data_IF_144476488895
#
_entry.id   IF_144476488895
#
_cell.length_a   1.000
_cell.length_b   1.000
_cell.length_c   1.000
_cell.angle_alpha   90.00
_cell.angle_beta   90.00
_cell.angle_gamma   90.00
#
_symmetry.space_group_name_H-M   'P 1'
#
loop_
_entity.id
_entity.type
_entity.pdbx_description
1 polymer ?
#
# COMPACT_ATOMS: atom_id res chain seq x y z
N UNK A 1 -14.00 0.72 23.97
CA UNK A 1 -13.96 0.14 25.73
C UNK A 1 -15.89 0.41 26.20
N UNK A 2 -16.54 1.39 25.77
CA UNK A 2 -17.95 1.56 25.67
C UNK A 2 -19.03 0.33 25.84
N UNK A 3 -18.39 -0.58 24.76
CA UNK A 3 -19.19 -1.65 24.75
C UNK A 3 -18.72 -2.69 25.53
N UNK A 4 -17.36 -3.00 26.04
CA UNK A 4 -16.64 -3.86 26.72
C UNK A 4 -17.45 -3.63 28.20
N UNK A 5 -17.54 -2.25 28.40
CA UNK A 5 -18.45 -1.79 29.86
C UNK A 5 -19.77 -2.41 30.01
N UNK A 6 -20.54 -2.05 28.69
CA UNK A 6 -21.62 -2.82 28.88
C UNK A 6 -22.13 -4.03 28.64
N UNK A 7 -21.10 -5.15 28.19
CA UNK A 7 -21.53 -5.97 28.02
C UNK A 7 -21.08 -7.20 29.51
N UNK A 8 -19.83 -6.58 30.07
CA UNK A 8 -19.34 -6.72 31.41
C UNK A 8 -20.35 -6.46 32.35
N UNK A 9 -21.03 -5.60 32.18
CA UNK A 9 -21.66 -5.19 33.56
C UNK A 9 -20.80 -4.43 34.32
N UNK A 10 -19.81 -4.24 34.35
CA UNK A 10 -18.47 -3.64 35.16
C UNK A 10 -17.58 -2.93 34.60
N UNK A 11 -17.34 -1.66 35.12
CA UNK A 11 -16.94 -0.53 34.32
C UNK A 11 -15.03 -0.94 34.91
N UNK A 12 -14.91 -1.38 35.62
CA UNK A 12 -13.67 -1.87 36.62
C UNK A 12 -12.70 -2.79 35.24
N UNK A 13 -13.96 -4.26 35.34
CA UNK A 13 -13.46 -4.74 34.14
C UNK A 13 -13.41 -4.74 32.78
N UNK A 14 -13.84 -3.82 32.28
CA UNK A 14 -13.73 -2.90 31.13
C UNK A 14 -12.54 -2.26 30.75
N UNK A 15 -12.30 -1.47 31.77
CA UNK A 15 -10.82 -0.66 32.42
C UNK A 15 -9.71 -1.53 32.21
N UNK A 16 -9.69 -2.69 32.98
CA UNK A 16 -8.46 -4.22 32.84
C UNK A 16 -8.35 -4.23 31.43
N UNK A 17 -9.77 -5.05 30.55
CA UNK A 17 -9.57 -5.14 29.38
C UNK A 17 -8.83 -3.89 28.22
N UNK A 18 -9.44 -2.65 28.73
CA UNK A 18 -8.88 -1.98 28.02
C UNK A 18 -7.61 -1.43 27.94
N UNK A 19 -7.06 -1.57 29.17
CA UNK A 19 -5.65 -1.18 29.33
C UNK A 19 -4.88 -1.88 28.73
N UNK A 20 -5.35 -3.41 28.46
CA UNK A 20 -4.27 -4.12 27.66
C UNK A 20 -3.74 -3.66 26.13
N UNK A 21 -5.07 -3.06 25.40
CA UNK A 21 -4.68 -2.09 24.41
C UNK A 21 -3.41 -1.65 24.28
N UNK A 22 -3.29 -0.89 25.16
CA UNK A 22 -2.23 -0.04 24.96
C UNK A 22 -0.89 -0.47 25.07
N UNK A 23 -0.81 -1.37 26.18
CA UNK A 23 0.30 -2.58 26.82
C UNK A 23 0.91 -3.06 25.65
N UNK A 24 0.16 -3.86 25.11
CA UNK A 24 0.20 -4.76 23.77
C UNK A 24 1.27 -4.07 22.63
N UNK A 25 0.09 -2.76 22.52
CA UNK A 25 0.71 -1.69 21.50
C UNK A 25 1.99 -1.07 21.74
N UNK A 26 3.04 -0.99 22.91
CA UNK A 26 4.02 -0.32 23.33
C UNK A 26 4.96 -1.82 23.21
N UNK A 27 4.26 -2.93 23.64
CA UNK A 27 5.13 -3.84 22.73
C UNK A 27 5.76 -4.35 21.80
N UNK A 28 4.84 -4.45 21.00
CA UNK A 28 4.53 -4.46 19.75
C UNK A 28 5.47 -3.43 18.45
N UNK A 29 5.55 -1.81 19.64
CA UNK A 29 6.19 -0.99 18.65
C UNK A 29 7.85 -1.32 19.17
N UNK A 30 8.12 -1.47 20.63
CA UNK A 30 9.17 -1.92 21.30
C UNK A 30 9.97 -3.04 20.97
N UNK A 31 8.93 -4.10 20.54
CA UNK A 31 9.72 -5.39 19.52
C UNK A 31 9.88 -4.77 17.85
N UNK A 32 9.15 -3.97 17.40
CA UNK A 32 9.31 -3.47 15.58
C UNK A 32 10.69 -2.57 15.78
N UNK A 33 10.74 -1.86 17.14
CA UNK A 33 12.46 -1.01 17.45
C UNK A 33 13.50 -2.09 17.64
N UNK A 34 13.47 -2.94 18.43
CA UNK A 34 14.35 -4.31 18.33
C UNK A 34 14.86 -5.02 17.18
N UNK A 35 13.93 -5.24 16.23
CA UNK A 35 13.85 -6.21 14.97
C UNK A 35 14.21 -5.23 13.63
N UNK A 36 14.25 -3.84 13.99
CA UNK A 36 14.78 -2.75 12.95
C UNK A 36 13.52 -3.05 12.23
N UNK A 37 11.72 -3.00 12.29
CA UNK A 37 11.04 -3.12 11.36
C UNK A 37 10.39 -1.62 11.74
N UNK A 38 10.13 -0.92 9.99
CA UNK A 38 9.84 0.32 10.01
C UNK A 38 7.92 0.22 10.02
N UNK A 39 7.45 1.55 10.86
CA UNK A 39 6.02 1.59 10.95
C UNK A 39 5.73 2.37 9.82
N UNK A 40 4.87 1.68 9.31
CA UNK A 40 4.33 2.41 7.78
C UNK A 40 2.27 1.75 8.37
N UNK A 41 1.39 3.02 7.93
CA UNK A 41 0.43 3.10 7.74
C UNK A 41 -0.45 1.55 7.32
N UNK A 42 0.09 0.72 6.83
CA UNK A 42 -0.64 -0.30 6.54
C UNK A 42 -0.13 -1.46 7.47
N UNK A 43 0.87 -1.08 7.85
CA UNK A 43 1.34 -1.89 9.33
C UNK A 43 0.68 -1.66 10.46
N UNK A 44 -0.04 -0.24 10.99
CA UNK A 44 -0.86 0.14 11.82
C UNK A 44 -2.24 -0.08 11.95
N UNK A 45 -2.59 0.04 10.62
CA UNK A 45 -4.19 -0.17 10.54
C UNK A 45 -4.84 -1.25 10.62
N UNK A 46 -3.21 -2.74 9.77
CA UNK A 46 -3.88 -3.90 10.05
C UNK A 46 -3.95 -4.60 11.67
N UNK A 47 -3.82 -3.50 12.34
CA UNK A 47 -3.66 -3.64 13.73
C UNK A 47 -5.56 -3.88 14.57
N UNK A 48 -5.88 -4.83 14.46
CA UNK A 48 -6.99 -5.26 14.83
C UNK A 48 -6.92 -5.66 16.78
N UNK A 49 -7.93 -4.76 17.29
CA UNK A 49 -8.11 -4.33 18.69
C UNK A 49 -8.84 -6.12 19.21
N UNK A 50 -9.27 -6.11 18.21
CA UNK A 50 -10.62 -6.71 18.85
C UNK A 50 -9.79 -8.10 19.18
N UNK A 51 -9.05 -8.84 18.05
CA UNK A 51 -7.66 -10.05 18.14
C UNK A 51 -6.71 -9.76 19.82
N UNK A 52 -6.76 -8.74 19.83
CA UNK A 52 -5.42 -7.89 20.85
C UNK A 52 -6.46 -8.44 22.19
N UNK A 53 -7.84 -7.79 22.50
CA UNK A 53 -8.74 -8.06 23.85
C UNK A 53 -9.20 -9.49 24.08
N UNK A 54 -9.49 -10.38 23.16
CA UNK A 54 -9.93 -11.80 22.92
C UNK A 54 -9.83 -12.21 24.11
N UNK A 55 -8.75 -12.50 24.48
CA UNK A 55 -8.21 -13.41 25.44
C UNK A 55 -8.62 -12.74 26.77
N UNK A 56 -8.20 -11.62 27.14
CA UNK A 56 -7.70 -10.94 28.39
C UNK A 56 -9.59 -10.46 28.55
N UNK A 57 -10.72 -10.39 27.63
CA UNK A 57 -12.07 -10.60 28.34
C UNK A 57 -12.48 -11.81 28.44
N UNK A 58 -12.32 -13.05 27.90
CA UNK A 58 -12.52 -14.13 28.51
C UNK A 58 -11.87 -14.66 29.55
N UNK A 59 -10.79 -13.97 30.12
CA UNK A 59 -10.38 -14.08 31.58
C UNK A 59 -11.20 -13.12 32.33
N UNK A 60 -11.55 -12.44 31.72
CA UNK A 60 -12.14 -11.36 32.76
C UNK A 60 -13.32 -11.54 32.96
N UNK A 61 -13.97 -12.14 32.30
CA UNK A 61 -15.44 -12.06 32.43
C UNK A 61 -15.86 -13.70 33.12
N UNK A 62 -14.83 -14.66 32.74
CA UNK A 62 -14.27 -16.09 33.50
C UNK A 62 -14.56 -15.51 34.55
N UNK A 63 -13.72 -14.54 35.48
CA UNK A 63 -13.31 -14.17 36.98
C UNK A 63 -14.79 -13.82 37.13
N UNK A 64 -15.42 -12.58 36.82
CA UNK A 64 -16.45 -11.94 37.11
C UNK A 64 -17.76 -12.78 37.04
N UNK A 65 -18.42 -13.78 36.22
CA UNK A 65 -19.25 -14.26 36.15
C UNK A 65 -19.09 -15.97 37.33
N UNK A 66 -17.69 -15.95 37.99
CA UNK A 66 -17.65 -17.16 38.61
C UNK A 66 -17.89 -16.23 40.05
N UNK A 67 -17.28 -15.20 40.23
CA UNK A 67 -17.49 -14.90 41.96
C UNK A 67 -18.99 -14.26 41.63
N UNK A 68 -20.08 -13.68 41.01
CA UNK A 68 -20.96 -13.34 40.70
C UNK A 68 -22.11 -14.76 41.06
N UNK A 69 -21.76 -15.80 40.12
CA UNK A 69 -22.49 -17.05 40.52
C UNK A 69 -22.56 -17.86 41.77
N UNK A 70 -21.60 -17.41 42.64
CA UNK A 70 -21.14 -17.61 43.68
C UNK A 70 -20.66 -19.15 43.52
N UNK A 71 -19.78 -19.50 42.40
CA UNK A 71 -19.05 -20.89 42.19
C UNK A 71 -18.07 -20.55 42.85
N UNK A 72 -17.33 -20.53 44.31
CA UNK A 72 -16.01 -19.87 44.90
C UNK A 72 -15.56 -21.82 44.72
N UNK A 73 -14.09 -21.90 44.64
CA UNK A 73 -13.02 -22.94 44.39
C UNK A 73 -13.04 -23.66 46.08
N UNK A 74 -13.22 -22.58 46.98
CA UNK A 74 -13.48 -23.26 48.81
C UNK A 74 -14.18 -23.69 48.99
N UNK A 75 -14.61 -24.67 49.68
CA UNK A 75 -16.13 -24.80 50.54
C UNK A 75 -16.18 -24.16 51.36
N UNK A 76 -15.54 -23.64 51.94
CA UNK A 76 -15.65 -22.56 53.03
C UNK A 76 -16.56 -21.36 52.92
N UNK A 77 -15.76 -20.77 51.39
CA UNK A 77 -15.95 -19.38 50.98
C UNK A 77 -17.83 -19.56 50.52
N UNK A 78 -17.72 -20.68 50.03
CA UNK A 78 -18.95 -20.92 49.62
C UNK A 78 -19.93 -21.16 50.45
N UNK A 79 -19.80 -22.13 51.67
CA UNK A 79 -20.61 -22.24 52.50
C UNK A 79 -21.08 -20.43 53.75
N UNK A 80 -19.83 -19.66 53.85
CA UNK A 80 -20.10 -18.90 54.05
C UNK A 80 -20.75 -17.69 53.07
N UNK A 81 -20.68 -17.62 52.11
CA UNK A 81 -21.21 -16.88 51.04
C UNK A 81 -23.30 -17.70 51.13
N UNK A 82 -23.36 -18.76 50.77
CA UNK A 82 -24.58 -19.18 50.86
C UNK A 82 -25.68 -18.75 52.72
N UNK A 83 -24.49 -19.01 53.34
CA UNK A 83 -25.05 -18.31 54.90
C UNK A 83 -26.19 -17.11 55.24
N UNK A 84 -24.52 -15.91 54.48
CA UNK A 84 -24.93 -14.79 54.59
C UNK A 84 -26.42 -14.25 53.35
N UNK A 85 -25.96 -15.35 51.60
CA UNK A 85 -27.58 -14.70 51.24
C UNK A 85 -29.04 -15.71 51.72
N UNK A 86 -28.64 -16.16 52.98
CA UNK A 86 -30.00 -16.62 53.02
C UNK A 86 -30.45 -15.74 53.99
N UNK A 87 -29.42 -14.54 55.12
CA UNK A 87 -29.72 -14.00 56.29
C UNK A 87 -30.00 -12.62 55.22
N UNK A 88 -29.87 -12.15 53.78
CA UNK A 88 -30.03 -10.67 53.30
C UNK A 88 -29.29 -10.17 53.24
N UNK A 89 -27.97 -10.42 53.87
CA UNK A 89 -26.93 -9.55 54.25
C UNK A 89 -26.06 -9.73 52.76
N UNK A 90 -25.56 -8.40 52.66
CA UNK A 90 -24.15 -8.35 51.66
C UNK A 90 -23.10 -9.27 51.76
N UNK A 91 -22.19 -9.89 50.77
CA UNK A 91 -21.07 -10.85 51.02
C UNK A 91 -19.84 -9.95 50.17
N UNK A 92 -18.57 -9.92 51.11
CA UNK A 92 -17.38 -9.68 50.49
C UNK A 92 -16.23 -10.56 50.70
N UNK A 93 -15.64 -10.76 49.84
CA UNK A 93 -14.09 -11.25 49.45
C UNK A 93 -13.29 -10.63 50.39
N UNK A 94 -12.38 -11.39 50.85
CA UNK A 94 -11.27 -10.55 51.19
C UNK A 94 -9.86 -10.56 50.08
N UNK A 95 -8.63 -9.97 50.49
CA UNK A 95 -8.20 -10.13 49.31
C UNK A 95 -7.43 -11.21 49.02
N UNK A 96 -7.07 -12.13 49.60
CA UNK A 96 -6.40 -13.11 49.86
C UNK A 96 -7.71 -14.72 49.20
N UNK A 97 -8.70 -14.43 49.25
CA UNK A 97 -9.74 -15.12 48.95
C UNK A 97 -10.34 -14.47 47.31
N UNK A 98 -10.23 -13.45 47.06
CA UNK A 98 -9.89 -12.84 45.99
C UNK A 98 -8.71 -13.17 44.90
N UNK A 99 -7.80 -13.15 45.59
CA UNK A 99 -6.39 -13.99 44.34
C UNK A 99 -6.62 -15.38 44.15
N UNK A 100 -7.23 -15.99 45.17
CA UNK A 100 -7.59 -17.80 44.92
C UNK A 100 -8.61 -17.98 43.97
N UNK A 101 -9.64 -17.40 44.62
CA UNK A 101 -10.62 -17.12 42.98
C UNK A 101 -10.00 -16.90 41.72
N UNK A 102 -9.39 -15.85 41.22
CA UNK A 102 -8.98 -15.47 40.54
C UNK A 102 -8.39 -15.96 39.51
N UNK A 103 -7.49 -16.90 40.58
CA UNK A 103 -6.26 -18.25 40.32
C UNK A 103 -6.92 -18.95 39.62
N UNK A 104 -7.92 -19.72 40.43
CA UNK A 104 -8.83 -20.62 39.84
C UNK A 104 -9.39 -20.42 38.94
N UNK A 105 -10.17 -19.41 38.65
CA UNK A 105 -11.06 -19.02 37.10
C UNK A 105 -9.97 -18.95 36.17
N UNK A 106 -9.28 -18.29 36.30
CA UNK A 106 -7.98 -17.48 35.36
C UNK A 106 -7.26 -19.02 34.65
N UNK A 107 -7.18 -20.12 35.80
CA UNK A 107 -6.68 -21.38 35.15
C UNK A 107 -7.17 -22.45 34.16
N UNK A 108 -8.49 -22.18 34.58
CA UNK A 108 -9.39 -23.31 34.45
C UNK A 108 -9.48 -22.73 32.50
N UNK A 109 -9.50 -21.61 32.32
CA UNK A 109 -9.57 -20.74 31.14
C UNK A 109 -8.42 -20.84 30.22
N UNK A 110 -7.33 -20.42 30.84
CA UNK A 110 -5.86 -20.55 30.52
C UNK A 110 -5.58 -21.07 29.12
N UNK A 111 -5.91 -22.45 29.02
CA UNK A 111 -5.66 -23.31 28.12
C UNK A 111 -6.07 -23.20 26.84
N UNK A 112 -7.61 -23.28 27.07
CA UNK A 112 -8.60 -22.54 25.94
C UNK A 112 -8.13 -21.20 25.51
N UNK A 113 -8.05 -20.22 25.71
CA UNK A 113 -8.02 -19.07 25.72
C UNK A 113 -6.42 -19.03 24.91
N UNK A 114 -4.69 -19.56 25.49
CA UNK A 114 -3.80 -19.48 25.09
C UNK A 114 -3.98 -20.82 24.15
N UNK A 115 -4.52 -21.29 23.59
CA UNK A 115 -4.56 -22.06 22.48
C UNK A 115 -5.22 -21.58 21.27
N UNK A 116 -6.59 -20.47 21.42
CA UNK A 116 -6.65 -19.60 20.40
C UNK A 116 -6.04 -18.21 20.11
N UNK A 117 -5.11 -18.13 21.55
CA UNK A 117 -4.43 -16.67 20.75
C UNK A 117 -2.87 -17.59 19.61
N UNK A 118 -2.27 -18.70 20.20
CA UNK A 118 -1.65 -19.43 19.61
C UNK A 118 -2.16 -20.18 18.31
N UNK A 119 -3.23 -20.13 17.76
CA UNK A 119 -3.36 -20.56 16.69
C UNK A 119 -3.46 -19.05 15.70
N UNK A 120 -3.82 -18.20 16.29
CA UNK A 120 -4.12 -16.78 15.67
C UNK A 120 -2.67 -16.33 15.22
N UNK A 121 -1.28 -16.50 15.89
CA UNK A 121 -0.24 -16.49 15.76
C UNK A 121 0.32 -17.07 14.71
N UNK A 122 0.06 -18.49 14.42
CA UNK A 122 0.35 -19.24 13.44
C UNK A 122 0.14 -19.24 12.04
N UNK A 123 -1.18 -18.43 11.94
CA UNK A 123 -1.68 -17.77 10.61
C UNK A 123 -1.04 -17.12 10.15
N UNK A 124 -0.11 -15.91 11.03
CA UNK A 124 0.48 -15.04 10.21
C UNK A 124 2.33 -15.69 9.99
N UNK A 125 2.69 -16.70 10.25
CA UNK A 125 3.75 -17.33 10.01
C UNK A 125 4.00 -17.44 8.65
N UNK A 126 3.20 -17.73 7.97
CA UNK A 126 3.08 -18.29 6.11
C UNK A 126 3.52 -16.63 5.52
N UNK A 127 2.67 -15.62 6.32
CA UNK A 127 3.10 -13.95 5.86
C UNK A 127 3.98 -13.53 5.91
N UNK A 128 5.33 -14.30 7.07
CA UNK A 128 6.53 -13.74 7.20
C UNK A 128 7.43 -13.97 6.18
N UNK A 129 7.45 -15.39 5.54
CA UNK A 129 7.54 -16.24 5.00
C UNK A 129 7.70 -15.58 3.19
N UNK A 130 6.56 -14.56 2.82
CA UNK A 130 6.69 -13.83 2.09
C UNK A 130 8.18 -13.59 1.22
N UNK A 131 8.51 -13.78 0.16
CA UNK A 131 9.43 -12.80 -0.68
C UNK A 131 9.35 -11.82 -1.49
N UNK A 132 10.23 -11.37 -2.42
CA UNK A 132 9.69 -10.32 -3.64
C UNK A 132 8.99 -8.75 -3.00
N UNK A 133 7.97 -8.76 -4.05
CA UNK A 133 7.14 -6.73 -3.36
C UNK A 133 6.24 -7.53 -2.37
N UNK A 134 5.25 -8.61 -2.52
CA UNK A 134 4.55 -8.96 -1.74
C UNK A 134 5.41 -9.25 -0.33
N UNK A 135 6.32 -9.67 0.06
CA UNK A 135 7.56 -9.95 0.89
C UNK A 135 7.66 -8.31 1.62
N UNK A 136 7.89 -7.83 0.70
CA UNK A 136 8.50 -6.39 0.97
C UNK A 136 7.02 -5.24 2.23
N UNK A 137 6.34 -5.60 1.05
CA UNK A 137 4.84 -4.92 1.63
C UNK A 137 4.02 -5.85 3.11
N UNK A 138 4.26 -7.25 2.92
CA UNK A 138 3.49 -7.59 4.19
C UNK A 138 3.97 -8.46 5.18
N UNK A 139 4.76 -8.15 5.22
CA UNK A 139 5.69 -8.97 6.66
C UNK A 139 6.27 -8.20 7.64
N UNK A 140 6.41 -6.89 6.86
CA UNK A 140 6.23 -6.11 7.99
C UNK A 140 5.02 -5.51 9.08
N UNK A 141 4.14 -5.57 8.01
CA UNK A 141 2.66 -5.84 8.34
C UNK A 141 2.25 -6.93 9.83
N UNK A 142 2.63 -8.01 8.86
CA UNK A 142 2.84 -9.63 9.49
C UNK A 142 2.94 -9.30 10.88
N UNK A 143 4.36 -9.03 10.65
CA UNK A 143 5.37 -8.73 12.05
C UNK A 143 4.90 -7.84 13.55
N UNK A 144 4.17 -6.81 13.04
CA UNK A 144 3.98 -6.24 13.90
C UNK A 144 2.63 -6.53 14.64
N UNK A 145 1.89 -7.21 13.57
CA UNK A 145 0.35 -7.89 14.13
C UNK A 145 0.80 -9.35 14.91
N UNK A 146 1.62 -9.99 14.80
CA UNK A 146 2.65 -10.88 15.23
C UNK A 146 2.52 -10.58 16.89
N UNK A 147 3.38 -9.21 16.88
CA UNK A 147 4.02 -8.54 18.20
C UNK A 147 3.05 -8.66 18.99
N UNK A 148 1.78 -7.55 18.57
CA UNK A 148 0.97 -7.06 19.05
C UNK A 148 0.06 -8.44 19.91
N UNK A 149 -0.02 -9.22 18.73
CA UNK A 149 -0.92 -10.49 19.81
C UNK A 149 -0.21 -11.52 20.94
N UNK A 150 1.15 -11.67 20.02
CA UNK A 150 2.50 -12.07 21.31
C UNK A 150 2.48 -10.73 22.85
N UNK A 151 2.45 -10.02 22.64
CA UNK A 151 1.90 -9.12 23.50
C UNK A 151 0.87 -9.35 24.65
N UNK A 152 -0.08 -8.89 24.11
CA UNK A 152 -1.31 -9.37 24.70
C UNK A 152 -1.29 -10.95 25.07
N UNK A 153 -1.19 -11.91 24.12
CA UNK A 153 -0.78 -13.07 25.25
C UNK A 153 -0.05 -13.75 26.32
N UNK A 154 1.27 -12.70 26.57
CA UNK A 154 1.95 -12.54 27.56
C UNK A 154 1.20 -11.85 28.76
N UNK A 155 0.47 -10.77 28.26
CA UNK A 155 -0.68 -9.65 29.39
C UNK A 155 -1.88 -10.08 29.48
N UNK A 156 -2.07 -11.21 28.77
CA UNK A 156 -3.24 -12.09 29.15
C UNK A 156 -3.44 -12.81 30.03
N UNK A 157 -2.04 -13.37 30.26
CA UNK A 157 -1.76 -14.86 31.12
C UNK A 157 -1.06 -13.94 32.62
N UNK A 158 -0.47 -12.97 32.54
CA UNK A 158 0.27 -12.40 33.57
C UNK A 158 -0.36 -11.25 34.51
N UNK A 159 -0.50 -9.95 33.47
CA UNK A 159 -0.74 -8.86 33.42
C UNK A 159 -2.24 -8.82 33.79
N UNK A 160 -3.41 -9.29 33.60
CA UNK A 160 -4.87 -9.42 33.68
C UNK A 160 -5.21 -10.06 34.98
N UNK A 161 -4.83 -11.13 34.81
CA UNK A 161 -5.00 -12.25 36.19
C UNK A 161 -4.84 -10.61 37.56
N UNK A 162 -3.64 -10.60 37.96
CA UNK A 162 -3.02 -9.99 38.98
C UNK A 162 -4.26 -8.40 38.98
N UNK A 163 -4.18 -7.57 37.77
CA UNK A 163 -4.94 -6.47 37.72
C UNK A 163 -6.15 -6.89 38.28
N UNK A 164 -7.16 -7.68 37.82
CA UNK A 164 -8.46 -8.47 38.14
C UNK A 164 -8.73 -8.51 39.55
N UNK A 165 -7.29 -9.23 40.29
CA UNK A 165 -7.68 -9.51 41.69
C UNK A 165 -7.62 -8.84 42.30
N UNK A 166 -7.05 -6.99 42.10
CA UNK A 166 -6.38 -5.90 42.35
C UNK A 166 -7.73 -4.91 42.31
N UNK A 167 -8.38 -5.09 41.00
CA UNK A 167 -9.45 -3.56 40.91
C UNK A 167 -10.80 -4.23 40.64
N UNK A 168 -11.01 -5.38 40.31
CA UNK A 168 -12.22 -5.88 40.53
C UNK A 168 -13.15 -5.65 41.59
N UNK A 169 -14.38 -5.73 41.87
CA UNK A 169 -15.38 -5.46 43.06
C UNK A 169 -15.16 -6.47 44.01
N UNK A 170 -14.40 -6.68 45.11
CA UNK A 170 -14.77 -7.74 46.09
C UNK A 170 -16.21 -7.81 46.65
N UNK A 171 -17.26 -7.00 46.24
CA UNK A 171 -18.02 -7.25 46.43
C UNK A 171 -19.38 -8.14 45.75
N UNK A 172 -19.87 -9.00 46.02
CA UNK A 172 -20.20 -9.58 45.44
C UNK A 172 -21.98 -9.14 45.11
N UNK A 173 -22.34 -9.24 43.65
CA UNK A 173 -23.40 -8.58 43.65
C UNK A 173 -24.25 -9.78 43.56
N UNK A 174 -25.74 -9.63 44.27
CA UNK A 174 -26.66 -10.26 44.17
C UNK A 174 -28.01 -10.00 43.36
N UNK A 175 -27.93 -8.71 42.64
CA UNK A 175 -29.21 -7.69 41.76
C UNK A 175 -28.14 -8.05 40.40
N UNK A 176 -29.73 -8.48 39.24
CA UNK A 176 -29.41 -8.60 38.09
C UNK A 176 -28.70 -7.30 37.19
N UNK A 177 -28.06 -6.78 36.86
CA UNK A 177 -27.66 -5.66 36.12
C UNK A 177 -27.96 -5.60 35.06
N UNK A 178 -27.98 -4.36 33.96
CA UNK A 178 -28.70 -4.18 32.60
C UNK A 178 -27.69 -4.94 31.83
N UNK A 179 -26.66 -5.68 32.18
CA UNK A 179 -25.86 -6.51 31.16
C UNK A 179 -26.44 -7.58 31.32
N UNK A 180 -27.04 -8.06 32.49
CA UNK A 180 -27.66 -9.65 33.00
C UNK A 180 -28.95 -9.61 32.23
N UNK A 181 -29.53 -8.46 32.79
CA UNK A 181 -31.04 -8.74 31.70
C UNK A 181 -30.83 -8.28 30.36
N UNK A 182 -29.90 -7.58 29.80
CA UNK A 182 -29.35 -7.65 28.08
C UNK A 182 -29.70 -9.24 27.66
N UNK A 183 -28.45 -9.95 28.16
CA UNK A 183 -27.99 -10.90 28.01
C UNK A 183 -28.72 -12.23 28.08
N UNK A 184 -29.87 -12.30 29.45
CA UNK A 184 -30.51 -12.66 29.49
C UNK A 184 -31.64 -12.99 28.40
N UNK A 185 -31.92 -11.59 27.75
CA UNK A 185 -33.13 -11.78 26.41
C UNK A 185 -32.33 -12.37 25.20
N UNK A 186 -31.23 -11.55 25.39
CA UNK A 186 -30.29 -12.73 24.12
C UNK A 186 -30.36 -13.80 24.17
N UNK A 187 -30.20 -14.41 25.13
CA UNK A 187 -29.91 -16.03 25.48
C UNK A 187 -31.49 -16.88 25.04
N UNK A 188 -32.72 -15.84 25.68
CA UNK A 188 -33.65 -16.22 25.26
C UNK A 188 -34.75 -16.20 23.82
N UNK A 189 -33.67 -15.49 22.69
CA UNK A 189 -33.61 -15.23 21.62
C UNK A 189 -33.09 -16.25 21.21
N UNK A 190 -31.70 -16.68 21.66
CA UNK A 190 -31.06 -17.52 21.06
C UNK A 190 -30.92 -19.48 20.90
N UNK A 191 -31.51 -19.72 22.49
CA UNK A 191 -32.05 -20.89 22.83
C UNK A 191 -32.78 -21.59 22.20
N UNK A 192 -34.25 -20.79 21.14
CA UNK A 192 -35.11 -21.43 20.65
C UNK A 192 -34.51 -21.65 19.34
N UNK A 193 -33.70 -21.24 18.68
CA UNK A 193 -32.68 -21.30 17.08
C UNK A 193 -32.14 -22.29 17.63
N UNK A 194 -30.75 -22.13 18.50
CA UNK A 194 -30.03 -23.10 18.71
C UNK A 194 -30.45 -24.62 18.95
N UNK A 195 -31.55 -24.65 19.55
CA UNK A 195 -32.79 -26.23 19.64
C UNK A 195 -33.12 -26.29 18.67
N UNK A 196 -33.70 -25.34 17.91
CA UNK A 196 -34.22 -25.88 15.95
C UNK A 196 -32.99 -26.55 15.15
N UNK A 197 -31.70 -25.81 15.54
CA UNK A 197 -30.09 -25.90 14.19
C UNK A 197 -29.66 -27.58 14.86
N UNK A 198 -29.84 -27.25 16.65
CA UNK A 198 -29.76 -28.57 16.73
C UNK A 198 -30.64 -30.49 16.88
N UNK A 199 -32.03 -29.87 16.45
CA UNK A 199 -32.60 -30.68 16.00
C UNK A 199 -32.60 -31.17 14.68
N UNK A 200 -32.32 -30.07 13.90
CA UNK A 200 -32.26 -30.01 12.38
C UNK A 200 -30.70 -30.35 11.86
N UNK A 201 -29.73 -30.40 12.44
CA UNK A 201 -28.41 -30.79 12.57
C UNK A 201 -27.37 -30.80 10.63
N UNK A 202 -28.43 -32.26 10.11
CA UNK A 202 -28.29 -32.75 8.52
C UNK A 202 -28.47 -31.49 7.78
N UNK A 203 -29.62 -30.96 7.56
CA UNK A 203 -30.02 -29.66 7.15
C UNK A 203 -29.72 -28.58 6.71
N UNK A 204 -29.10 -28.32 8.08
CA UNK A 204 -28.38 -27.02 8.55
C UNK A 204 -26.78 -27.73 7.80
N UNK A 205 -26.06 -28.66 7.87
CA UNK A 205 -24.82 -28.82 7.44
C UNK A 205 -25.14 -28.89 5.98
N UNK A 206 -25.97 -29.56 4.96
CA UNK A 206 -26.03 -29.42 3.95
C UNK A 206 -26.44 -28.00 3.41
N UNK A 207 -27.39 -27.04 4.05
CA UNK A 207 -27.06 -25.86 3.72
C UNK A 207 -25.43 -24.96 3.80
N UNK A 208 -24.76 -25.22 5.23
CA UNK A 208 -23.73 -24.61 4.90
C UNK A 208 -22.83 -25.29 3.97
N UNK A 209 -22.64 -26.81 3.57
CA UNK A 209 -21.58 -27.44 2.70
C UNK A 209 -22.30 -26.07 1.29
N UNK A 210 -23.56 -26.42 0.70
CA UNK A 210 -24.15 -25.69 -0.16
C UNK A 210 -24.08 -24.25 -0.59
N UNK A 211 -24.09 -23.08 0.45
CA UNK A 211 -23.48 -22.42 0.75
C UNK A 211 -22.21 -21.86 0.17
N UNK A 212 -20.95 -22.65 0.81
CA UNK A 212 -19.99 -22.82 0.90
C UNK A 212 -19.22 -23.31 -0.83
N UNK A 213 -20.29 -24.31 -1.28
CA UNK A 213 -19.58 -24.63 -2.85
C UNK A 213 -19.98 -23.31 -3.64
N UNK A 214 -20.92 -22.76 -3.36
CA UNK A 214 -21.95 -21.61 -4.20
C UNK A 214 -20.56 -20.49 -3.88
N UNK A 215 -20.08 -20.22 -2.47
CA UNK A 215 -19.22 -19.22 -2.66
C UNK A 215 -17.81 -19.85 -3.04
N UNK A 216 -17.48 -20.89 -3.65
CA UNK A 216 -16.07 -21.72 -4.35
C UNK A 216 -16.48 -21.20 -5.49
N UNK A 217 -17.38 -21.55 -6.29
CA UNK A 217 -17.77 -21.01 -7.46
C UNK A 217 -18.13 -19.53 -8.03
N UNK A 218 -18.49 -19.02 -7.14
CA UNK A 218 -18.69 -17.58 -7.02
C UNK A 218 -16.94 -16.87 -6.99
N UNK A 219 -16.04 -17.55 -6.38
CA UNK A 219 -14.75 -16.95 -6.14
C UNK A 219 -13.51 -17.02 -7.32
N UNK A 220 -14.76 -17.88 -8.24
CA UNK A 220 -13.82 -18.59 -10.02
C UNK A 220 -14.00 -16.73 -10.25
N UNK A 221 -15.00 -16.28 -10.15
CA UNK A 221 -15.67 -15.26 -11.20
C UNK A 221 -15.12 -13.94 -10.14
N UNK A 222 -14.72 -13.94 -9.35
CA UNK A 222 -13.67 -12.52 -8.90
C UNK A 222 -12.26 -12.55 -8.87
N UNK A 223 -12.49 -11.42 -9.62
CA UNK A 223 -11.02 -11.35 -10.60
C UNK A 223 -9.88 -11.17 -9.06
N UNK A 224 -8.67 -11.14 -9.42
CA UNK A 224 -7.67 -10.75 -8.59
C UNK A 224 -6.67 -9.45 -8.95
N UNK A 225 -7.03 -8.62 -7.45
CA UNK A 225 -6.14 -7.53 -8.09
C UNK A 225 -5.08 -7.40 -6.78
N UNK A 226 -3.54 -7.36 -7.23
CA UNK A 226 -3.07 -7.57 -6.20
C UNK A 226 -2.52 -6.00 -5.02
N UNK A 227 -2.63 -4.99 -6.02
CA UNK A 227 -3.16 -3.28 -5.15
C UNK A 227 -4.60 -2.83 -5.97
N UNK A 228 -5.60 -2.67 -5.07
CA UNK A 228 -6.75 -2.10 -5.85
C UNK A 228 -6.29 -0.63 -6.41
N UNK A 229 -6.92 -0.75 -7.36
CA UNK A 229 -6.75 0.52 -8.12
C UNK A 229 -7.67 1.55 -7.47
N UNK A 230 -6.34 3.02 -7.18
CA UNK A 230 -7.14 4.06 -6.64
C UNK A 230 -7.93 4.69 -7.19
N UNK A 231 -9.21 5.30 -7.32
CA UNK A 231 -9.60 6.83 -7.78
C UNK A 231 -8.90 7.89 -7.78
N UNK A 232 -7.82 8.28 -8.05
CA UNK A 232 -7.19 9.75 -8.13
C UNK A 232 -7.91 10.55 -8.13
N UNK A 233 -8.74 11.01 -9.77
CA UNK A 233 -9.51 11.70 -10.08
C UNK A 233 -8.34 12.79 -10.96
N UNK A 234 -7.07 12.28 -10.90
CA UNK A 234 -6.67 12.80 -12.26
C UNK A 234 -5.82 11.32 -13.36
N UNK A 235 -5.43 12.03 -14.17
CA UNK A 235 -4.68 11.45 -15.15
C UNK A 235 -3.31 11.72 -15.92
N UNK A 236 -2.61 10.62 -15.92
CA UNK A 236 -0.95 10.67 -16.32
C UNK A 236 -1.16 9.51 -17.59
N UNK A 237 -0.60 10.49 -18.81
CA UNK A 237 0.10 9.99 -19.50
C UNK A 237 1.58 9.66 -19.77
N UNK A 238 1.68 8.61 -20.39
CA UNK A 238 3.47 8.43 -20.22
C UNK A 238 2.78 8.27 -21.88
N UNK A 239 3.62 9.90 -22.70
CA UNK A 239 3.66 10.15 -23.81
C UNK A 239 5.39 9.56 -24.63
N UNK A 240 5.47 8.95 -25.66
CA UNK A 240 6.76 8.78 -26.66
C UNK A 240 6.40 8.85 -27.99
N UNK A 241 7.96 8.91 -28.79
CA UNK A 241 8.10 9.14 -29.88
C UNK A 241 9.27 8.23 -30.38
N UNK A 242 9.35 8.03 -31.43
CA UNK A 242 10.81 7.35 -32.40
C UNK A 242 11.78 8.17 -31.50
N UNK A 243 12.91 7.38 -31.32
CA UNK A 243 14.08 7.72 -30.90
C UNK A 243 14.75 8.90 -32.00
N UNK A 244 15.57 9.35 -31.13
CA UNK A 244 16.37 10.90 -32.14
C UNK A 244 14.82 12.07 -32.34
N UNK A 245 14.02 12.07 -32.43
CA UNK A 245 12.67 13.25 -32.14
C UNK A 245 13.55 13.74 -31.54
N UNK A 246 13.19 15.47 -32.34
CA UNK A 246 13.89 16.77 -31.75
C UNK A 246 12.86 17.17 -30.49
N UNK A 247 13.36 18.17 -29.78
CA UNK A 247 12.67 18.32 -28.75
C UNK A 247 11.53 19.25 -28.95
N UNK A 248 11.77 20.04 -30.21
CA UNK A 248 11.10 21.24 -30.88
C UNK A 248 9.54 20.02 -31.55
N UNK A 249 9.89 19.09 -32.11
CA UNK A 249 8.67 18.16 -32.53
C UNK A 249 8.20 17.50 -31.35
N UNK A 250 8.66 17.14 -30.52
CA UNK A 250 7.95 16.29 -29.04
C UNK A 250 7.45 18.05 -28.46
N UNK A 251 8.51 18.68 -28.46
CA UNK A 251 6.75 20.05 -28.04
C UNK A 251 5.48 20.01 -28.94
N UNK A 252 5.83 20.01 -30.09
CA UNK A 252 4.57 20.41 -31.03
C UNK A 252 3.44 19.14 -31.03
N UNK A 253 4.00 17.84 -30.59
CA UNK A 253 3.02 16.95 -30.76
C UNK A 253 2.58 16.61 -29.34
N UNK A 254 3.08 17.24 -28.43
CA UNK A 254 2.71 17.42 -27.00
C UNK A 254 1.71 18.52 -26.79
N UNK A 255 1.50 19.74 -27.56
CA UNK A 255 0.58 20.56 -27.55
C UNK A 255 -0.32 20.30 -28.75
N UNK A 256 -0.12 19.37 -29.57
CA UNK A 256 -1.39 19.11 -29.96
C UNK A 256 -2.23 18.25 -29.52
N UNK A 257 -1.31 17.00 -28.50
CA UNK A 257 -2.38 16.09 -27.69
C UNK A 257 -3.37 16.95 -26.74
N UNK A 258 -2.69 17.73 -26.11
CA UNK A 258 -2.84 19.06 -24.78
C UNK A 258 -4.13 19.60 -25.68
N UNK A 259 -4.69 20.22 -27.03
CA UNK A 259 -5.37 20.62 -27.55
C UNK A 259 -6.44 19.44 -27.69
N UNK A 260 -6.26 18.71 -28.29
CA UNK A 260 -7.11 17.40 -28.77
C UNK A 260 -8.02 16.78 -27.47
N UNK A 261 -7.06 16.72 -26.27
CA UNK A 261 -7.68 15.99 -24.90
C UNK A 261 -8.81 17.20 -24.36
N UNK A 262 -8.09 18.41 -24.63
CA UNK A 262 -8.61 19.51 -24.21
C UNK A 262 -10.12 19.71 -24.84
N UNK A 263 -10.31 19.54 -26.11
CA UNK A 263 -11.03 19.94 -27.05
C UNK A 263 -11.99 19.03 -26.97
N UNK A 264 -12.13 17.63 -27.19
CA UNK A 264 -12.78 16.49 -26.87
C UNK A 264 -13.75 15.96 -25.51
N UNK A 265 -12.62 16.25 -24.59
CA UNK A 265 -12.87 15.50 -23.18
C UNK A 265 -13.72 16.43 -22.27
N UNK A 266 -14.72 16.85 -22.27
CA UNK A 266 -15.04 18.24 -21.25
C UNK A 266 -14.87 17.91 -19.93
N UNK A 267 -14.41 16.96 -19.40
CA UNK A 267 -13.95 16.42 -18.40
C UNK A 267 -12.42 16.95 -17.90
N UNK A 268 -11.54 16.85 -18.93
CA UNK A 268 -9.99 17.71 -19.14
C UNK A 268 -10.39 19.45 -18.37
N UNK A 269 -10.13 19.60 -17.00
CA UNK A 269 -9.90 20.79 -16.74
C UNK A 269 -8.32 21.66 -17.16
N UNK A 270 -7.02 20.95 -16.69
CA UNK A 270 -5.78 21.23 -17.42
C UNK A 270 -5.44 19.58 -17.96
N UNK A 271 -4.33 20.38 -18.77
CA UNK A 271 -3.31 18.96 -19.21
C UNK A 271 -1.94 19.99 -19.38
N UNK A 272 -0.67 19.11 -18.75
CA UNK A 272 0.45 19.53 -18.61
C UNK A 272 1.59 19.14 -19.10
N UNK A 273 2.21 19.48 -19.91
CA UNK A 273 3.21 18.02 -20.56
C UNK A 273 4.59 18.33 -19.96
N UNK A 274 5.57 17.53 -19.37
CA UNK A 274 6.85 17.86 -18.98
C UNK A 274 7.71 16.76 -19.49
N UNK A 275 8.61 17.65 -20.67
CA UNK A 275 9.57 16.84 -21.72
C UNK A 275 10.65 16.76 -21.36
N UNK A 276 11.51 15.58 -21.76
CA UNK A 276 12.84 15.66 -21.49
C UNK A 276 13.19 16.10 -20.14
N UNK A 277 14.36 15.96 -19.45
CA UNK A 277 15.12 16.03 -18.27
C UNK A 277 14.91 17.82 -17.87
N UNK A 278 14.67 17.87 -16.36
CA UNK A 278 14.90 19.15 -16.40
C UNK A 278 16.49 19.54 -16.29
N UNK A 279 17.18 20.72 -16.14
CA UNK A 279 18.74 20.98 -15.62
C UNK A 279 19.29 20.70 -14.63
N UNK A 280 18.29 20.52 -13.34
CA UNK A 280 18.69 19.34 -12.40
C UNK A 280 17.72 18.32 -11.99
N UNK A 281 18.21 16.76 -12.85
CA UNK A 281 17.61 15.98 -13.00
C UNK A 281 16.70 15.35 -12.32
N UNK A 282 15.82 15.65 -11.81
CA UNK A 282 15.36 14.48 -10.39
C UNK A 282 14.91 13.11 -11.12
N UNK A 283 14.38 13.16 -12.06
CA UNK A 283 13.97 12.17 -13.34
C UNK A 283 14.25 12.08 -14.34
N UNK A 284 15.57 11.39 -14.93
CA UNK A 284 16.22 11.71 -16.08
C UNK A 284 15.23 10.77 -17.18
N UNK A 285 14.35 11.25 -18.03
CA UNK A 285 13.77 11.25 -19.24
C UNK A 285 14.35 11.81 -20.52
N UNK A 286 15.05 11.09 -21.98
CA UNK A 286 14.95 11.80 -22.70
C UNK A 286 13.68 12.62 -23.52
N UNK A 287 14.32 13.17 -24.84
CA UNK A 287 13.88 14.35 -24.98
C UNK A 287 12.61 14.06 -25.96
N UNK A 288 12.62 12.45 -26.26
CA UNK A 288 11.35 11.96 -27.14
C UNK A 288 10.42 11.56 -26.23
N UNK A 289 10.42 11.84 -24.49
CA UNK A 289 9.67 10.65 -23.97
C UNK A 289 9.26 12.20 -23.35
N UNK A 290 7.87 12.46 -22.71
CA UNK A 290 7.11 13.24 -22.07
C UNK A 290 6.09 12.52 -20.92
N UNK A 291 5.38 12.71 -20.24
CA UNK A 291 4.72 12.87 -19.08
C UNK A 291 3.72 13.99 -19.67
N UNK A 292 2.25 13.60 -20.02
CA UNK A 292 1.19 14.34 -19.48
C UNK A 292 0.37 14.57 -18.23
N UNK A 293 0.47 15.41 -17.23
CA UNK A 293 -0.83 15.07 -16.32
C UNK A 293 -1.80 16.06 -16.93
N UNK A 294 -3.15 15.50 -16.51
CA UNK A 294 -4.52 15.81 -17.05
C UNK A 294 -4.79 15.95 -15.17
N UNK A 295 -4.99 17.33 -15.06
CA UNK A 295 -6.40 17.36 -14.17
C UNK A 295 -7.61 17.34 -14.57
N UNK A 296 -8.83 16.50 -13.81
CA UNK A 296 -10.00 16.64 -14.32
C UNK A 296 -11.21 17.03 -13.13
N UNK A 297 -12.02 16.83 -13.55
CA UNK A 297 -13.08 17.73 -13.38
C UNK A 297 -13.96 16.44 -12.40
N UNK A 298 -14.67 16.85 -11.12
CA UNK A 298 -14.87 16.01 -10.33
C UNK A 298 -16.27 14.55 -11.25
N UNK A 299 -15.47 13.39 -10.93
CA UNK A 299 -16.84 12.58 -11.44
C UNK A 299 -17.93 12.52 -11.88
N UNK A 300 -18.60 13.20 -10.78
CA UNK A 300 -20.15 13.90 -11.26
C UNK A 300 -20.21 14.50 -11.81
N UNK A 301 -19.21 15.43 -12.70
CA UNK A 301 -19.66 15.85 -13.65
C UNK A 301 -19.13 15.36 -15.03
N UNK A 302 -18.50 14.15 -15.27
CA UNK A 302 -18.00 13.39 -16.48
C UNK A 302 -19.35 13.35 -16.80
N UNK A 303 -19.34 13.40 -18.70
CA UNK A 303 -19.97 13.12 -19.93
C UNK A 303 -19.55 12.37 -20.21
N UNK A 304 -18.37 12.53 -20.85
CA UNK A 304 -18.25 11.21 -22.23
C UNK A 304 -17.65 9.42 -21.47
N UNK A 305 -18.07 9.69 -20.23
CA UNK A 305 -17.58 8.20 -19.83
C UNK A 305 -18.48 8.01 -18.05
N UNK A 306 -18.96 6.87 -17.75
CA UNK A 306 -19.28 6.79 -16.59
C UNK A 306 -18.36 6.03 -15.20
N UNK A 307 -17.31 5.55 -16.31
CA UNK A 307 -16.13 5.05 -15.30
C UNK A 307 -14.37 5.23 -15.54
N UNK A 308 -13.52 5.31 -14.48
CA UNK A 308 -12.15 5.79 -14.95
C UNK A 308 -11.75 4.75 -15.91
N UNK A 309 -11.59 3.41 -16.19
CA UNK A 309 -11.57 2.76 -17.26
C UNK A 309 -11.56 3.29 -18.44
N UNK A 310 -13.06 3.27 -18.54
CA UNK A 310 -13.96 3.89 -20.21
C UNK A 310 -13.23 5.21 -20.57
N UNK A 311 -12.81 6.13 -19.85
CA UNK A 311 -12.35 8.17 -19.46
C UNK A 311 -10.89 7.11 -20.08
N UNK A 312 -10.01 6.37 -19.35
CA UNK A 312 -8.64 6.24 -20.35
C UNK A 312 -8.85 5.48 -21.31
N UNK A 313 -9.68 4.61 -21.84
CA UNK A 313 -9.39 3.89 -22.83
C UNK A 313 -9.44 4.96 -23.63
N UNK A 314 -10.84 5.33 -24.13
CA UNK A 314 -11.24 7.06 -24.93
C UNK A 314 -10.15 7.64 -24.93
N UNK A 315 -9.76 8.14 -24.14
CA UNK A 315 -8.64 9.42 -24.06
C UNK A 315 -7.26 9.01 -24.92
N UNK A 316 -6.84 7.35 -25.09
CA UNK A 316 -5.63 6.73 -25.28
C UNK A 316 -5.83 6.36 -26.74
N UNK A 317 -7.33 6.01 -27.66
CA UNK A 317 -8.06 6.04 -29.24
C UNK A 317 -8.16 7.44 -29.41
N UNK A 318 -8.31 8.42 -28.90
CA UNK A 318 -7.71 9.48 -29.34
C UNK A 318 -6.49 10.16 -29.54
N UNK A 319 -5.65 9.75 -28.27
CA UNK A 319 -3.97 9.90 -28.86
C UNK A 319 -3.45 9.06 -29.64
N UNK A 320 -3.88 7.90 -29.99
CA UNK A 320 -3.86 7.28 -31.34
C UNK A 320 -3.62 7.49 -32.42
N UNK A 321 -4.69 9.11 -32.80
CA UNK A 321 -4.63 9.44 -33.50
C UNK A 321 -3.49 10.35 -34.11
N UNK A 322 -2.84 10.42 -33.45
CA UNK A 322 -1.65 11.46 -33.28
C UNK A 322 -0.08 10.85 -33.84
N UNK A 323 -0.27 11.19 -35.15
CA UNK A 323 0.76 10.06 -36.14
C UNK A 323 2.26 9.83 -35.25
N UNK A 324 3.06 8.77 -34.81
CA UNK A 324 4.70 8.80 -34.25
C UNK A 324 4.03 8.92 -32.97
N UNK A 325 3.13 9.06 -32.18
CA UNK A 325 2.83 9.12 -30.54
C UNK A 325 2.08 8.03 -30.44
N UNK A 326 3.46 7.37 -29.46
CA UNK A 326 3.04 6.04 -28.75
C UNK A 326 2.34 7.06 -27.14
N UNK A 327 0.95 6.86 -26.71
CA UNK A 327 0.68 7.38 -25.37
C UNK A 327 -0.10 6.27 -24.59
N UNK A 328 0.22 5.64 -23.52
CA UNK A 328 -0.74 5.01 -22.09
C UNK A 328 -1.31 5.87 -21.18
N UNK A 329 -2.13 6.07 -20.53
CA UNK A 329 -3.28 6.63 -19.90
C UNK A 329 -3.03 5.70 -19.00
N UNK A 330 -2.70 6.46 -17.79
CA UNK A 330 -2.87 5.61 -16.39
C UNK A 330 -3.29 6.63 -15.13
N UNK A 331 -2.79 6.45 -14.36
CA UNK A 331 -3.06 7.39 -12.88
C UNK A 331 -1.66 7.79 -12.29
N UNK A 332 -1.44 9.03 -12.02
CA UNK A 332 -0.16 9.20 -11.01
C UNK A 332 -0.26 8.83 -9.81
N UNK A 333 -0.45 8.48 -8.94
CA UNK A 333 -0.28 7.37 -8.19
C UNK A 333 0.36 6.29 -8.18
N UNK A 334 -0.63 5.27 -9.26
CA UNK A 334 -0.54 4.14 -9.55
C UNK A 334 0.80 4.00 -10.67
N UNK A 335 1.00 5.05 -11.32
CA UNK A 335 2.41 4.80 -12.31
C UNK A 335 3.32 5.33 -11.73
N UNK A 336 3.28 5.86 -10.37
CA UNK A 336 4.68 6.15 -9.39
C UNK A 336 4.73 5.07 -8.91
N UNK A 337 3.77 4.04 -8.04
CA UNK A 337 3.89 2.92 -7.36
C UNK A 337 4.15 1.73 -8.37
N UNK A 338 4.00 1.76 -9.48
CA UNK A 338 4.44 0.51 -10.85
C UNK A 338 6.02 0.74 -10.62
N UNK A 339 6.44 2.05 -10.97
CA UNK A 339 7.84 2.28 -10.99
C UNK A 339 9.16 2.05 -9.96
N UNK A 340 8.29 2.17 -8.88
CA UNK A 340 8.71 2.28 -7.54
C UNK A 340 9.22 0.59 -7.00
N UNK A 341 7.77 -0.27 -7.52
CA UNK A 341 7.84 -1.41 -7.11
C UNK A 341 8.32 -2.42 -8.46
N UNK A 342 8.36 -2.34 -9.40
CA UNK A 342 8.88 -3.16 -10.72
C UNK A 342 9.86 -2.30 -11.51
N UNK A 343 10.43 -1.10 -11.21
CA UNK A 343 11.30 -0.67 -12.05
C UNK A 343 10.14 -0.16 -13.48
N UNK A 344 9.36 -0.06 -13.93
CA UNK A 344 8.62 0.36 -15.05
C UNK A 344 7.08 1.10 -14.50
N UNK A 345 6.36 1.57 -15.29
CA UNK A 345 5.09 2.45 -14.97
C UNK A 345 3.97 1.69 -15.28
N UNK A 346 4.51 0.73 -16.50
CA UNK A 346 3.28 -0.16 -17.02
C UNK A 346 2.75 -1.58 -16.10
N UNK A 347 1.47 -1.72 -15.78
CA UNK A 347 1.19 -2.99 -14.98
C UNK A 347 2.12 -4.54 -15.21
N UNK A 348 1.88 -4.55 -16.37
CA UNK A 348 3.24 -5.65 -16.64
C UNK A 348 4.80 -5.36 -17.40
N UNK A 349 5.60 -6.06 -17.26
CA UNK A 349 6.88 -6.27 -17.92
C UNK A 349 7.07 -7.92 -18.50
N UNK A 350 7.67 -7.22 -19.79
CA UNK A 350 8.62 -8.65 -19.88
C UNK A 350 10.02 -8.23 -20.57
N UNK A 351 10.54 -9.27 -19.35
CA UNK A 351 12.38 -9.01 -18.91
C UNK A 351 12.85 -9.86 -19.85
N UNK A 352 13.72 -9.30 -21.03
CA UNK A 352 14.24 -10.48 -22.36
C UNK A 352 15.80 -10.17 -21.75
N UNK A 353 16.59 -10.93 -21.64
CA UNK A 353 17.83 -11.13 -21.06
C UNK A 353 18.43 -11.74 -22.28
N UNK A 354 19.97 -11.03 -22.24
CA UNK A 354 21.25 -11.23 -23.41
C UNK A 354 22.15 -10.59 -23.31
N UNK A 355 23.53 -10.64 -24.47
CA UNK A 355 24.55 -9.96 -24.18
C UNK A 355 24.47 -9.15 -25.80
N UNK A 356 23.48 -10.02 -26.49
CA UNK A 356 23.67 -8.66 -27.75
C UNK A 356 22.41 -8.24 -28.03
N UNK A 357 22.69 -6.29 -27.75
CA UNK A 357 21.31 -5.88 -28.56
C UNK A 357 20.24 -6.01 -29.96
N UNK A 358 21.02 -5.84 -30.74
CA UNK A 358 20.13 -6.64 -31.98
C UNK A 358 19.49 -7.55 -31.55
N UNK A 359 19.75 -8.94 -31.30
CA UNK A 359 19.37 -9.95 -31.04
C UNK A 359 17.78 -9.44 -29.72
N UNK A 360 18.62 -9.37 -28.83
CA UNK A 360 17.00 -8.85 -27.87
C UNK A 360 16.45 -7.92 -28.76
N UNK A 361 16.22 -7.00 -29.17
CA UNK A 361 15.39 -6.19 -29.97
C UNK A 361 14.77 -6.76 -30.98
N UNK A 362 15.25 -8.09 -32.09
CA UNK A 362 14.59 -8.65 -32.59
C UNK A 362 13.61 -9.86 -31.70
N UNK A 363 14.25 -9.99 -30.49
CA UNK A 363 13.34 -10.98 -29.73
C UNK A 363 12.17 -10.36 -28.92
N UNK A 364 12.33 -9.17 -28.51
CA UNK A 364 11.29 -8.52 -27.98
C UNK A 364 10.21 -8.05 -28.82
N UNK A 365 10.96 -7.90 -30.42
CA UNK A 365 9.60 -7.80 -31.40
C UNK A 365 8.65 -8.59 -31.70
N UNK A 366 9.42 -10.23 -31.88
CA UNK A 366 8.85 -11.26 -31.93
C UNK A 366 7.74 -11.46 -30.59
N UNK A 367 8.61 -11.00 -29.75
CA UNK A 367 7.50 -11.16 -27.81
C UNK A 367 6.32 -10.16 -28.45
N UNK A 368 6.22 -8.80 -28.82
CA UNK A 368 5.27 -8.10 -28.77
C UNK A 368 4.38 -8.56 -29.93
N UNK A 369 4.95 -9.06 -31.16
CA UNK A 369 4.03 -9.68 -31.89
C UNK A 369 2.85 -11.23 -31.61
N UNK A 370 3.69 -11.60 -30.27
CA UNK A 370 2.74 -12.92 -30.20
C UNK A 370 1.76 -12.34 -29.01
N UNK A 371 2.01 -11.38 -28.11
CA UNK A 371 1.04 -11.07 -26.91
C UNK A 371 0.21 -10.37 -27.62
N UNK A 372 -0.29 -9.54 -28.95
CA UNK A 372 -0.36 -8.39 -29.27
C UNK A 372 -2.42 -9.16 -29.86
N UNK A 373 -2.28 -10.06 -29.73
CA UNK A 373 -3.39 -11.46 -29.65
C UNK A 373 -4.19 -11.27 -28.94
N UNK A 374 -3.52 -11.22 -27.33
CA UNK A 374 -3.77 -11.88 -26.32
C UNK A 374 -5.15 -10.95 -25.65
N UNK A 375 -6.48 -11.95 -25.65
CA UNK A 375 -7.23 -10.64 -25.00
C UNK A 375 -6.93 -10.25 -23.36
N UNK A 376 -7.11 -8.58 -23.58
CA UNK A 376 -6.85 -8.42 -22.58
C UNK A 376 -5.71 -7.58 -22.30
N UNK A 377 -4.82 -7.59 -23.44
CA UNK A 377 -3.80 -6.55 -23.41
C UNK A 377 -3.94 -5.18 -24.08
N UNK A 378 -3.60 -4.12 -23.90
CA UNK A 378 -3.35 -2.77 -24.52
C UNK A 378 -2.18 -2.47 -24.08
N UNK A 379 -2.00 -1.62 -24.79
CA UNK A 379 -0.82 -0.75 -24.89
C UNK A 379 0.45 -1.03 -24.65
N UNK A 380 0.80 -1.87 -25.92
CA UNK A 380 2.45 -2.52 -25.80
C UNK A 380 3.27 -1.65 -26.29
N UNK A 381 4.25 -1.24 -25.39
CA UNK A 381 5.57 -0.71 -25.59
C UNK A 381 7.00 -1.39 -25.55
N UNK A 382 7.82 -1.26 -26.50
CA UNK A 382 8.54 -2.22 -26.84
C UNK A 382 9.86 -1.16 -26.53
N UNK A 383 10.99 -1.13 -25.04
CA UNK A 383 11.89 -0.33 -25.26
C UNK A 383 12.82 -0.42 -26.15
N UNK A 384 13.05 1.02 -26.98
CA UNK A 384 14.33 0.93 -27.88
C UNK A 384 15.74 0.69 -27.75
N UNK A 385 16.78 0.01 -27.57
CA UNK A 385 18.09 -0.27 -27.48
C UNK A 385 18.90 0.04 -28.51
N UNK A 386 18.47 0.45 -29.85
CA UNK A 386 19.15 0.97 -30.43
C UNK A 386 18.68 1.65 -31.22
N UNK A 387 19.31 2.54 -32.55
CA UNK A 387 18.95 3.35 -33.47
C UNK A 387 19.06 4.96 -33.25
N UNK A 388 19.84 5.48 -32.08
CA UNK A 388 19.94 6.89 -31.94
C UNK A 388 21.35 7.14 -32.89
N UNK A 389 21.06 8.01 -33.96
CA UNK A 389 22.19 8.26 -34.64
C UNK A 389 23.21 9.16 -34.04
N UNK A 390 24.39 9.05 -33.87
CA UNK A 390 25.65 9.94 -33.03
C UNK A 390 26.52 10.29 -34.10
N UNK A 391 26.77 11.47 -33.52
CA UNK A 391 27.82 12.34 -34.22
C UNK A 391 29.16 11.96 -33.67
N UNK A 392 29.96 10.95 -34.24
CA UNK A 392 31.49 10.84 -33.93
C UNK A 392 32.45 11.88 -34.48
N UNK A 393 33.32 12.58 -33.56
CA UNK A 393 34.21 13.69 -34.28
C UNK A 393 35.83 12.80 -34.14
N UNK A 394 36.41 12.28 -35.14
CA UNK A 394 37.77 11.95 -34.88
C UNK A 394 38.71 12.99 -35.62
N UNK A 395 39.49 13.24 -34.29
CA UNK A 395 40.70 14.06 -34.87
C UNK A 395 42.11 13.55 -35.75
N UNK A 396 42.17 14.35 -36.06
CA UNK A 396 43.05 14.37 -37.77
C UNK A 396 44.19 15.03 -36.40
N UNK A 397 45.08 13.91 -35.85
CA UNK A 397 46.58 14.05 -34.68
C UNK A 397 47.42 14.78 -35.43
N UNK A 398 48.02 14.37 -36.81
CA UNK A 398 48.45 14.80 -37.52
C UNK A 398 48.75 16.66 -38.26
N UNK A 399 47.41 16.66 -38.73
CA UNK A 399 47.34 18.18 -39.18
C UNK A 399 47.15 19.21 -37.73
N UNK A 400 46.83 18.60 -36.48
CA UNK A 400 46.76 18.80 -35.32
C UNK A 400 48.18 19.94 -34.88
N UNK A 401 48.96 18.76 -34.57
CA UNK A 401 50.27 19.09 -34.82
C UNK A 401 50.95 20.67 -35.77
N UNK A 402 50.24 20.05 -37.04
CA UNK A 402 50.99 21.03 -37.98
C UNK A 402 50.60 22.06 -37.91
N UNK A 403 49.29 22.62 -37.23
CA UNK A 403 48.61 23.67 -36.95
C UNK A 403 48.66 24.49 -35.36
N UNK A 404 49.46 23.44 -34.88
CA UNK A 404 49.52 23.90 -32.85
C UNK A 404 47.93 24.20 -32.53
N UNK A 405 47.05 23.19 -33.09
CA UNK A 405 45.97 22.82 -32.19
C UNK A 405 45.88 22.07 -31.58
N UNK A 406 44.89 21.77 -30.69
CA UNK A 406 44.91 20.87 -29.43
C UNK A 406 43.15 20.44 -29.36
N UNK A 407 43.36 19.19 -29.00
CA UNK A 407 42.25 18.77 -28.77
C UNK A 407 41.15 19.76 -28.08
N UNK A 408 41.63 19.92 -27.04
CA UNK A 408 40.38 21.26 -26.33
C UNK A 408 40.33 22.05 -27.03
N UNK A 409 41.09 23.05 -27.90
CA UNK A 409 40.57 24.01 -28.51
C UNK A 409 39.20 23.70 -29.67
N UNK A 410 39.42 22.39 -30.25
CA UNK A 410 38.71 22.28 -31.33
C UNK A 410 37.56 21.53 -30.00
N UNK A 411 37.24 20.93 -29.25
CA UNK A 411 36.03 20.47 -28.33
C UNK A 411 35.32 22.10 -27.73
N UNK A 412 36.03 22.77 -27.36
CA UNK A 412 35.56 24.01 -26.72
C UNK A 412 34.90 24.83 -28.16
N UNK A 413 35.28 24.74 -29.55
CA UNK A 413 34.63 25.21 -29.86
C UNK A 413 33.36 24.47 -30.55
N UNK A 414 33.33 23.61 -30.90
CA UNK A 414 32.27 22.49 -31.23
C UNK A 414 30.97 22.49 -29.61
N UNK A 415 31.60 22.39 -28.79
CA UNK A 415 30.82 23.03 -27.39
C UNK A 415 29.68 24.59 -27.29
N UNK A 416 30.78 25.09 -27.62
CA UNK A 416 30.34 26.49 -27.70
C UNK A 416 29.15 26.65 -29.10
N UNK A 417 29.34 25.98 -29.87
CA UNK A 417 28.79 25.90 -30.99
C UNK A 417 27.55 25.20 -30.93
N UNK A 418 27.21 24.06 -30.44
CA UNK A 418 26.13 23.51 -30.60
C UNK A 418 25.37 22.80 -29.37
N UNK A 419 26.02 22.62 -28.10
CA UNK A 419 25.93 22.96 -26.80
C UNK A 419 25.75 24.60 -26.28
N UNK A 420 26.47 25.34 -26.71
CA UNK A 420 26.68 26.75 -26.08
C UNK A 420 27.56 26.90 -25.17
N UNK A 421 28.29 27.96 -24.44
CA UNK A 421 29.01 28.24 -23.72
C UNK A 421 28.34 29.52 -22.73
N UNK A 422 28.63 28.72 -21.23
CA UNK A 422 28.45 30.30 -20.48
C UNK A 422 29.32 31.41 -20.39
N UNK A 423 29.11 33.01 -21.08
CA UNK A 423 29.93 33.58 -21.26
C UNK A 423 30.23 34.72 -19.96
N UNK A 424 28.23 34.35 -19.13
CA UNK A 424 28.70 35.14 -17.90
C UNK A 424 27.09 35.05 -17.21
N UNK A 425 27.10 35.62 -16.19
CA UNK A 425 25.31 35.20 -15.39
C UNK A 425 24.84 36.74 -15.30
N UNK A 426 23.78 37.18 -15.63
CA UNK A 426 23.03 38.55 -15.04
C UNK A 426 22.08 38.42 -13.75
N UNK A 427 22.28 38.54 -12.87
CA UNK A 427 21.23 39.03 -11.59
C UNK A 427 20.35 39.54 -11.42
N UNK A 428 18.85 39.19 -11.61
CA UNK A 428 17.48 39.97 -11.20
C UNK A 428 17.17 40.03 -9.83
N UNK A 429 17.53 40.59 -8.94
CA UNK A 429 17.16 40.28 -7.51
C UNK A 429 17.74 38.75 -6.53
N UNK A 430 16.88 37.67 -6.13
CA UNK A 430 17.30 36.22 -6.36
C UNK A 430 17.76 35.57 -7.36
N UNK A 431 17.32 35.85 -8.63
CA UNK A 431 17.42 35.18 -9.65
C UNK A 431 18.79 35.46 -10.84
N UNK A 432 19.12 34.26 -10.68
CA UNK A 432 20.71 34.40 -11.61
C UNK A 432 20.07 33.49 -13.46
N UNK A 433 20.47 34.19 -14.01
CA UNK A 433 20.21 34.11 -15.60
C UNK A 433 21.75 33.91 -16.09
N UNK A 434 21.96 32.85 -16.74
CA UNK A 434 23.37 32.46 -17.77
C UNK A 434 23.16 33.38 -18.78
N UNK A 435 23.94 34.00 -19.30
CA UNK A 435 24.30 34.43 -20.98
C UNK A 435 25.00 33.12 -21.53
N UNK A 436 24.09 32.46 -21.84
CA UNK A 436 24.87 31.27 -23.56
C UNK A 436 25.47 31.40 -24.67
N UNK A 437 26.12 32.19 -25.14
CA UNK A 437 26.54 32.31 -26.69
C UNK A 437 26.78 30.37 -27.17
N UNK A 438 26.01 30.34 -28.35
CA UNK A 438 25.53 29.42 -28.97
C UNK A 438 25.60 30.24 -30.21
N UNK A 439 25.63 28.93 -31.26
CA UNK A 439 25.31 29.69 -32.72
C UNK A 439 23.79 29.01 -33.29
N UNK A 440 23.56 30.04 -34.08
CA UNK A 440 21.75 29.97 -34.26
C UNK A 440 21.40 28.81 -34.77
N UNK A 441 20.05 28.07 -34.21
CA UNK A 441 19.54 26.67 -34.61
C UNK A 441 19.54 26.28 -36.12
N UNK A 442 19.62 27.33 -36.90
CA UNK A 442 18.87 27.40 -38.18
C UNK A 442 20.50 26.63 -39.18
N UNK A 443 21.56 27.23 -38.03
CA UNK A 443 22.80 26.58 -38.49
C UNK A 443 23.48 25.13 -37.99
N UNK A 444 23.03 24.85 -36.84
CA UNK A 444 22.93 23.71 -36.05
C UNK A 444 23.00 22.69 -36.47
N UNK A 445 23.25 21.90 -37.71
CA UNK A 445 23.09 20.46 -38.44
C UNK A 445 24.56 20.12 -38.63
N UNK A 446 24.51 19.15 -39.00
CA UNK A 446 25.60 18.27 -39.74
C UNK A 446 26.43 18.38 -40.67
N UNK A 447 25.79 19.50 -41.33
CA UNK A 447 26.62 20.47 -42.11
C UNK A 447 27.60 21.43 -41.86
N UNK A 448 26.91 22.33 -40.91
CA UNK A 448 27.64 23.09 -40.87
C UNK A 448 28.78 22.89 -39.73
N UNK A 449 28.91 21.55 -39.60
CA UNK A 449 30.77 21.02 -38.93
C UNK A 449 31.58 21.21 -39.58
N UNK A 450 31.54 20.78 -40.95
CA UNK A 450 32.25 21.54 -42.04
C UNK A 450 33.09 22.46 -42.41
N UNK A 451 31.53 23.67 -42.28
CA UNK A 451 32.57 24.87 -42.44
C UNK A 451 33.02 25.51 -41.21
N UNK A 452 32.58 24.70 -39.70
CA UNK A 452 33.67 25.39 -38.61
C UNK A 452 34.98 25.43 -38.88
N UNK A 453 35.40 26.83 -37.96
CA UNK A 453 36.48 27.53 -38.46
C UNK A 453 36.98 27.45 -36.83
N UNK A 454 38.41 26.79 -36.95
CA UNK A 454 38.57 26.77 -35.32
C UNK A 454 39.83 27.74 -35.35
N UNK A 455 40.19 28.57 -34.49
CA UNK A 455 40.95 29.82 -34.43
C UNK A 455 42.77 29.21 -34.02
N UNK A 456 43.68 29.29 -34.78
CA UNK A 456 44.57 29.01 -34.44
C UNK A 456 45.21 29.96 -33.90
N UNK A 457 45.88 29.73 -32.74
CA UNK A 457 46.13 30.80 -31.64
C UNK A 457 48.07 30.69 -31.56
#
# INVERSE_FOLDING_TARGET
IFVLVIFLGNWRAGLVVASVIPLSMLFAFGMMKTFGIDGNLMSLGAIDFGMIVDSAVIIVEAVVTHINMGQFSQPSVRAAFLARQRAGGGFRLSQAEMDEEVHYSASKIRQSAAFGEIMIMIVYVPLMTLVGIEGKMFRPMALTVFFAILGAFILSLTYVPMVSSLLLSRKVHTHKTFSDRMIERLQGWYRPVLLWVLARHKDVITAAVALFCVSLVGFKFLGGEFIPSLEEGDFAVEASMAQGTSLSQMVATCTQAEKLLKTQFPEVKQAVSRIGSAEIPTDPMPVERADIMIALRPKAEWTSAKTTPELMEKMEETLKLIPGLEAEVSQPIQMRNNELLTGIKQDVAIKIFGDDLEVLAAQAEKVRKMIEHVPGVSGITVEEVSGLPQIQVRYNHERMAAYGVSVDDINQVLETTFAGAVAGAVYEGDRQFDIVLRMDPSKRNVDALQDLSIPLT
#
